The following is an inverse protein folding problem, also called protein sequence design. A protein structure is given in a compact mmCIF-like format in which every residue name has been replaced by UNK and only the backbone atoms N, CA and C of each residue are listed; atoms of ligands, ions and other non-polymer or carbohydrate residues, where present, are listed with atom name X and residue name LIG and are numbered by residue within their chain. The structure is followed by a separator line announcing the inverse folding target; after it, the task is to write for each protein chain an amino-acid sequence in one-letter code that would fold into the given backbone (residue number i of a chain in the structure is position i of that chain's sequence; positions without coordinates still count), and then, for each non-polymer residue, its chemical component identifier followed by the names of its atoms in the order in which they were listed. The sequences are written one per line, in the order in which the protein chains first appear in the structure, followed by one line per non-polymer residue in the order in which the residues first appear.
data_IF_740278339172
#
_entry.id   IF_740278339172
#
_cell.length_a   1.000
_cell.length_b   1.000
_cell.length_c   1.000
_cell.angle_alpha   90.00
_cell.angle_beta   90.00
_cell.angle_gamma   90.00
#
_symmetry.space_group_name_H-M   'P 1'
#
loop_
_entity.id
_entity.type
_entity.pdbx_description
1 polymer ?
#
# COMPACT_ATOMS: atom_id res chain seq x y z
N UNK A 1 -17.81 -27.49 -1.46
CA UNK A 1 -18.18 -25.42 -1.38
C UNK A 1 -16.50 -24.79 -0.71
N UNK A 2 -15.99 -24.36 -1.46
CA UNK A 2 -14.89 -23.63 -1.72
C UNK A 2 -14.84 -22.31 -0.79
N UNK A 3 -14.09 -22.25 -0.02
CA UNK A 3 -14.08 -20.94 1.04
C UNK A 3 -12.83 -19.98 0.36
N UNK A 4 -12.96 -18.80 0.01
CA UNK A 4 -11.69 -18.21 -0.09
C UNK A 4 -11.19 -17.34 0.86
N UNK A 5 -9.57 -17.18 1.24
CA UNK A 5 -8.93 -16.40 1.50
C UNK A 5 -8.54 -15.43 1.06
N UNK A 6 -9.36 -13.80 1.36
CA UNK A 6 -8.87 -12.61 0.89
C UNK A 6 -7.77 -12.37 1.28
N UNK A 7 -6.42 -11.81 0.97
CA UNK A 7 -5.35 -10.91 1.60
C UNK A 7 -5.32 -9.37 1.35
N UNK A 8 -5.17 -8.94 2.15
CA UNK A 8 -5.04 -6.88 1.78
C UNK A 8 -3.49 -6.96 2.13
N UNK A 9 -2.66 -6.73 1.38
CA UNK A 9 -1.66 -5.57 2.07
C UNK A 9 -2.21 -4.53 2.69
N UNK A 10 -1.23 -3.84 4.18
CA UNK A 10 -2.39 -3.10 5.08
C UNK A 10 -1.94 -1.31 4.36
N UNK A 11 -2.11 -1.23 3.31
CA UNK A 11 -1.87 0.51 3.22
C UNK A 11 -3.10 1.18 4.14
N UNK A 12 -4.27 0.70 4.42
CA UNK A 12 -5.01 1.08 5.14
C UNK A 12 -4.79 0.39 6.70
N UNK A 13 -3.82 -0.33 7.02
CA UNK A 13 -3.48 -0.34 8.41
C UNK A 13 -2.07 0.04 8.61
N UNK A 14 -1.88 1.07 7.73
CA UNK A 14 -0.49 1.70 7.99
C UNK A 14 0.53 1.48 7.31
N UNK A 15 0.39 0.65 6.00
CA UNK A 15 1.73 0.25 5.43
C UNK A 15 2.18 -0.75 6.44
N UNK A 16 1.46 -1.47 6.89
CA UNK A 16 1.57 -2.81 8.10
C UNK A 16 2.29 -3.90 6.32
N UNK A 17 3.73 -3.87 7.16
CA UNK A 17 4.47 -5.20 6.19
C UNK A 17 4.90 -6.44 7.65
N UNK A 18 4.10 -7.46 6.90
CA UNK A 18 3.87 -8.62 7.51
C UNK A 18 5.45 -9.31 7.71
N UNK A 19 5.76 -10.20 8.37
CA UNK A 19 6.81 -11.19 8.60
C UNK A 19 6.98 -12.06 7.56
N UNK A 20 8.02 -12.03 7.26
CA UNK A 20 8.55 -13.42 6.28
C UNK A 20 8.34 -14.46 6.06
N UNK A 21 7.61 -15.20 7.30
CA UNK A 21 6.69 -16.58 7.49
C UNK A 21 5.42 -16.37 7.03
N UNK A 22 4.87 -15.16 7.10
CA UNK A 22 3.40 -14.96 7.07
C UNK A 22 2.66 -15.46 6.08
N UNK A 23 3.03 -14.74 4.49
CA UNK A 23 2.55 -15.24 3.31
C UNK A 23 2.77 -16.89 3.03
N UNK A 24 3.97 -17.24 3.00
CA UNK A 24 4.12 -18.82 3.00
C UNK A 24 3.78 -19.36 3.58
N UNK A 25 3.49 -19.05 5.21
CA UNK A 25 2.29 -20.00 5.46
C UNK A 25 1.07 -19.97 5.41
N UNK A 26 0.46 -18.47 5.15
CA UNK A 26 -1.36 -18.92 4.79
C UNK A 26 -1.38 -19.59 3.50
N UNK A 27 -0.11 -19.63 2.21
CA UNK A 27 -0.34 -19.99 1.01
C UNK A 27 -0.25 -21.50 1.32
N UNK A 28 0.77 -22.25 1.98
CA UNK A 28 0.74 -23.37 2.39
C UNK A 28 -0.59 -23.77 3.12
N UNK A 29 -1.44 -23.23 3.65
CA UNK A 29 -2.55 -23.63 4.50
C UNK A 29 -3.70 -23.70 3.06
N UNK A 30 -3.80 -22.93 2.49
CA UNK A 30 -4.58 -22.67 0.87
C UNK A 30 -4.46 -23.50 0.36
N UNK A 31 -3.46 -24.15 -0.16
CA UNK A 31 -2.91 -25.11 -0.76
C UNK A 31 -3.26 -26.56 0.01
N UNK A 32 -2.64 -26.41 1.37
CA UNK A 32 -3.27 -28.00 2.17
C UNK A 32 -4.96 -28.15 2.30
N UNK A 33 -5.44 -27.05 1.83
CA UNK A 33 -7.29 -27.15 2.05
C UNK A 33 -7.88 -26.97 0.75
N UNK A 34 -6.98 -26.54 -0.28
CA UNK A 34 -8.09 -26.38 -1.58
C UNK A 34 -8.67 -25.25 -1.45
N UNK A 35 -8.29 -24.22 -0.51
CA UNK A 35 -8.45 -22.81 -0.53
C UNK A 35 -7.89 -21.73 -1.47
N UNK A 36 -9.17 -21.49 -2.50
CA UNK A 36 -8.67 -20.52 -3.23
C UNK A 36 -8.19 -18.96 -2.19
N UNK A 37 -6.77 -18.96 -3.01
CA UNK A 37 -6.43 -17.76 -2.22
C UNK A 37 -5.97 -16.64 -3.14
N UNK A 38 -6.80 -15.03 -2.65
CA UNK A 38 -6.91 -13.94 -3.44
C UNK A 38 -5.75 -12.71 -2.98
N UNK A 39 -4.98 -12.29 -3.42
CA UNK A 39 -4.62 -10.85 -3.06
C UNK A 39 -5.49 -9.55 -4.22
N UNK A 40 -5.41 -9.16 -2.96
CA UNK A 40 -6.04 -7.42 -3.11
C UNK A 40 -4.63 -6.49 -3.43
N UNK A 41 -4.09 -6.54 -4.80
CA UNK A 41 -3.22 -5.68 -5.24
C UNK A 41 -3.55 -4.19 -5.50
N UNK A 42 -4.71 -3.42 -5.47
CA UNK A 42 -5.06 -2.35 -5.40
C UNK A 42 -4.58 -1.44 -5.07
N UNK A 43 -3.56 -1.53 -4.05
CA UNK A 43 -2.63 -0.68 -3.10
C UNK A 43 -1.06 -0.85 -3.47
N UNK A 44 -1.16 -1.72 -3.51
CA UNK A 44 0.35 -2.65 -3.48
C UNK A 44 1.07 -3.44 -4.91
N UNK A 45 0.29 -3.21 -6.09
CA UNK A 45 0.57 -3.34 -7.48
C UNK A 45 1.00 -2.39 -8.19
N UNK A 46 1.37 -2.73 -9.27
CA UNK A 46 1.96 -1.35 -10.39
C UNK A 46 3.20 -0.76 -9.83
N UNK A 47 3.82 -1.56 -9.20
CA UNK A 47 4.98 -0.51 -8.74
C UNK A 47 5.06 -0.17 -7.31
N UNK A 48 4.04 0.27 -6.66
CA UNK A 48 4.20 0.84 -5.66
C UNK A 48 4.88 0.55 -4.20
N UNK A 49 5.31 -0.86 -4.39
CA UNK A 49 6.32 -1.91 -3.36
C UNK A 49 7.31 -1.77 -3.64
N UNK A 50 7.74 -0.98 -5.17
CA UNK A 50 8.83 -1.63 -5.55
C UNK A 50 9.48 -2.56 -6.31
N UNK A 51 8.19 -3.44 -6.68
CA UNK A 51 7.91 -4.79 -7.18
C UNK A 51 6.71 -4.68 -8.21
N UNK A 52 6.33 -5.49 -9.19
CA UNK A 52 5.29 -5.15 -9.81
C UNK A 52 3.70 -5.43 -9.36
N UNK A 53 3.83 -6.53 -8.03
CA UNK A 53 3.13 -7.00 -7.18
C UNK A 53 3.34 -7.56 -5.86
N UNK A 54 2.71 -6.60 -4.92
CA UNK A 54 3.27 -7.20 -3.44
C UNK A 54 3.81 -8.44 -2.76
N UNK A 55 2.62 -9.21 -3.67
CA UNK A 55 3.05 -10.56 -3.16
C UNK A 55 4.71 -11.18 -3.89
N UNK A 56 4.90 -10.19 -4.53
CA UNK A 56 6.37 -11.17 -5.12
C UNK A 56 7.29 -10.64 -3.96
N UNK A 57 7.14 -10.32 -2.61
CA UNK A 57 8.35 -9.78 -2.13
C UNK A 57 8.92 -11.26 -1.14
N UNK A 58 7.30 -12.27 -1.22
CA UNK A 58 6.99 -13.19 -0.70
C UNK A 58 7.61 -14.31 -1.62
N UNK A 59 7.49 -14.40 -2.82
CA UNK A 59 7.44 -15.49 -3.86
C UNK A 59 6.22 -16.41 -4.00
N UNK A 60 4.99 -15.49 -3.99
CA UNK A 60 3.83 -16.28 -3.75
C UNK A 60 2.90 -15.53 -4.70
N UNK A 61 2.47 -16.93 -5.55
CA UNK A 61 1.32 -16.54 -6.57
C UNK A 61 0.01 -17.48 -6.05
N UNK A 62 -0.64 -16.02 -6.23
CA UNK A 62 -2.06 -16.39 -5.38
C UNK A 62 -3.05 -16.87 -6.52
N UNK A 63 -3.91 -17.33 -6.63
CA UNK A 63 -4.92 -18.39 -7.60
C UNK A 63 -5.72 -16.63 -8.21
N UNK A 64 -5.99 -15.49 -7.56
CA UNK A 64 -6.69 -14.52 -7.99
C UNK A 64 -5.29 -13.03 -7.81
N UNK A 65 -5.88 -11.99 -8.57
CA UNK A 65 -5.04 -10.90 -7.79
C UNK A 65 -6.32 -9.60 -8.48
N UNK A 66 -6.41 -9.09 -7.58
CA UNK A 66 -7.42 -7.92 -8.04
C UNK A 66 -6.74 -6.62 -8.25
N UNK A 67 -6.76 -5.85 -8.60
CA UNK A 67 -5.76 -4.29 -8.71
C UNK A 67 -6.66 -3.44 -9.68
N UNK A 68 -6.28 -2.35 -9.49
CA UNK A 68 -6.74 -0.74 -9.95
C UNK A 68 -5.92 0.30 -9.39
N UNK A 69 -6.24 1.67 -9.06
CA UNK A 69 -5.63 2.51 -8.57
C UNK A 69 -4.41 2.63 -9.66
N UNK A 70 -3.09 2.55 -9.79
CA UNK A 70 -1.78 2.55 -9.86
C UNK A 70 -1.66 1.52 -11.54
N UNK A 71 -3.46 0.68 -11.94
CA UNK A 71 -3.41 0.48 -13.57
C UNK A 71 -3.21 1.24 -14.58
N UNK A 72 -4.01 2.56 -14.11
CA UNK A 72 -4.10 3.99 -14.77
C UNK A 72 -3.62 5.25 -14.21
N UNK A 73 -2.82 4.93 -13.00
CA UNK A 73 -2.11 6.15 -12.61
C UNK A 73 -3.34 6.94 -12.11
N UNK A 74 -4.05 7.30 -12.24
CA UNK A 74 -5.41 7.73 -11.45
C UNK A 74 -6.36 8.82 -12.78
N UNK A 75 -5.09 8.61 -13.81
CA UNK A 75 -6.01 8.88 -15.12
C UNK A 75 -7.62 8.10 -15.65
N UNK A 76 -8.11 7.33 -15.27
CA UNK A 76 -9.16 6.47 -15.45
C UNK A 76 -9.62 5.50 -14.04
N UNK A 77 -10.75 5.75 -13.99
CA UNK A 77 -11.40 4.43 -13.51
C UNK A 77 -11.60 3.08 -13.93
N UNK A 78 -10.63 2.65 -13.51
CA UNK A 78 -10.35 1.03 -14.26
C UNK A 78 -9.61 0.12 -13.00
N UNK A 79 -10.05 -0.86 -13.53
CA UNK A 79 -9.78 -2.02 -12.40
C UNK A 79 -9.80 -3.49 -12.95
N UNK A 80 -9.26 -4.71 -12.66
CA UNK A 80 -9.73 -5.86 -12.98
C UNK A 80 -9.18 -6.95 -11.91
N UNK A 81 -9.35 -7.93 -12.54
CA UNK A 81 -9.41 -9.28 -11.55
C UNK A 81 -9.07 -10.48 -12.73
N UNK A 82 -7.48 -11.08 -12.06
CA UNK A 82 -6.87 -12.23 -12.88
C UNK A 82 -6.98 -13.22 -12.32
N UNK A 83 -7.16 -14.41 -12.93
CA UNK A 83 -7.55 -15.87 -12.21
C UNK A 83 -6.23 -16.63 -12.81
N UNK A 84 -6.05 -17.70 -12.09
CA UNK A 84 -5.14 -18.67 -12.82
C UNK A 84 -5.81 -19.74 -13.26
N UNK A 85 -5.12 -20.16 -13.94
CA UNK A 85 -5.27 -21.37 -14.89
C UNK A 85 -6.29 -22.27 -14.04
N UNK A 86 -6.12 -22.76 -13.34
CA UNK A 86 -6.73 -24.06 -11.95
C UNK A 86 -8.48 -22.88 -11.71
N UNK A 87 -8.48 -21.50 -11.55
CA UNK A 87 -9.88 -21.06 -11.32
C UNK A 87 -10.55 -20.88 -13.16
N UNK A 88 -9.74 -20.67 -14.05
CA UNK A 88 -10.26 -20.24 -14.91
C UNK A 88 -11.27 -22.17 -15.32
N UNK A 89 -10.58 -22.94 -15.19
CA UNK A 89 -11.01 -24.14 -16.02
C UNK A 89 -11.99 -24.74 -14.94
N UNK A 90 -11.87 -24.49 -13.45
CA UNK A 90 -13.70 -25.06 -12.68
C UNK A 90 -14.37 -24.13 -13.73
N UNK A 91 -14.44 -22.80 -13.32
CA UNK A 91 -15.74 -21.77 -14.56
C UNK A 91 -15.97 -22.31 -15.59
N UNK A 92 -15.10 -22.63 -16.70
CA UNK A 92 -15.47 -23.03 -17.79
C UNK A 92 -15.91 -24.59 -17.93
N UNK A 93 -15.43 -25.20 -16.69
CA UNK A 93 -15.96 -26.80 -16.89
C UNK A 93 -17.32 -26.55 -15.92
N UNK A 94 -17.92 -25.56 -15.31
CA UNK A 94 -19.12 -25.01 -14.46
C UNK A 94 -19.69 -24.54 -15.28
N UNK A 95 -20.69 -23.82 -14.55
CA UNK A 95 -22.15 -23.20 -15.16
C UNK A 95 -21.49 -21.64 -16.02
N UNK A 96 -20.38 -21.76 -16.11
CA UNK A 96 -19.74 -20.27 -16.43
C UNK A 96 -19.50 -19.42 -16.15
N UNK A 97 -19.21 -18.46 -16.22
CA UNK A 97 -19.18 -16.84 -15.92
C UNK A 97 -19.89 -15.84 -15.96
N UNK A 98 -21.25 -16.31 -14.77
CA UNK A 98 -22.45 -14.96 -14.96
C UNK A 98 -22.13 -13.74 -14.01
N UNK A 99 -20.92 -13.24 -14.63
CA UNK A 99 -21.28 -11.57 -14.20
C UNK A 99 -20.94 -10.85 -15.59
N UNK A 100 -21.61 -9.81 -15.13
CA UNK A 100 -21.49 -8.22 -16.35
C UNK A 100 -22.25 -7.13 -15.83
N UNK A 101 -21.24 -5.79 -15.91
CA UNK A 101 -21.48 -5.01 -15.81
C UNK A 101 -21.51 -3.77 -16.70
N UNK A 102 -22.53 -2.64 -16.84
CA UNK A 102 -22.53 -1.91 -17.71
C UNK A 102 -20.58 -1.24 -18.51
N UNK A 103 -19.92 -1.08 -17.61
CA UNK A 103 -18.30 -0.43 -17.85
C UNK A 103 -17.23 -1.81 -17.77
N UNK A 104 -18.22 -2.73 -17.88
CA UNK A 104 -17.42 -3.88 -18.35
C UNK A 104 -16.43 -3.60 -19.66
N UNK A 105 -15.04 -4.31 -19.81
CA UNK A 105 -14.12 -3.47 -21.37
C UNK A 105 -14.32 -2.37 -21.87
N UNK A 106 -13.96 -1.67 -20.75
CA UNK A 106 -14.01 -0.20 -20.49
C UNK A 106 -12.26 0.16 -21.75
N UNK A 107 -12.94 0.08 -23.17
CA UNK A 107 -11.59 0.50 -24.07
C UNK A 107 -10.81 1.85 -23.21
N UNK A 108 -11.07 2.87 -23.25
CA UNK A 108 -10.16 3.76 -22.63
C UNK A 108 -9.23 3.61 -21.52
N UNK A 109 -10.09 2.85 -20.18
CA UNK A 109 -9.07 2.59 -19.32
C UNK A 109 -8.48 1.53 -19.52
N UNK A 110 -8.33 0.71 -20.87
CA UNK A 110 -7.26 -0.34 -21.09
C UNK A 110 -6.32 0.52 -22.02
N UNK A 111 -6.47 1.04 -22.43
CA UNK A 111 -5.81 1.30 -23.17
C UNK A 111 -4.48 2.57 -22.52
N UNK A 112 -5.56 3.63 -20.93
CA UNK A 112 -4.38 3.99 -20.37
C UNK A 112 -3.71 3.38 -19.29
N UNK A 113 -3.99 2.34 -19.07
CA UNK A 113 -3.65 1.12 -18.56
C UNK A 113 -2.06 0.30 -19.33
N UNK A 114 -2.45 0.10 -20.74
CA UNK A 114 -1.13 -0.25 -21.33
C UNK A 114 -0.50 1.20 -21.16
N UNK A 115 -0.79 2.17 -21.44
CA UNK A 115 0.31 3.19 -21.75
C UNK A 115 1.30 3.16 -19.92
N UNK A 116 0.48 3.20 -19.11
CA UNK A 116 1.12 3.48 -17.90
C UNK A 116 2.00 2.06 -17.53
N UNK A 117 2.08 0.93 -18.24
CA UNK A 117 2.60 -0.05 -18.40
C UNK A 117 3.65 -0.11 -19.08
N UNK A 118 4.09 1.09 -20.04
CA UNK A 118 5.06 1.50 -20.93
C UNK A 118 6.44 1.59 -19.72
N UNK A 119 5.40 3.25 -19.16
CA UNK A 119 6.46 3.44 -18.48
C UNK A 119 6.87 2.86 -17.03
N UNK A 120 5.86 1.95 -16.17
CA UNK A 120 6.08 0.87 -15.47
C UNK A 120 7.80 0.54 -16.09
N UNK A 121 7.56 -0.62 -17.20
CA UNK A 121 8.93 -1.22 -17.66
C UNK A 121 9.65 -0.23 -18.18
N UNK A 122 9.86 0.88 -18.10
CA UNK A 122 11.00 1.97 -18.91
C UNK A 122 11.81 2.57 -17.28
N UNK A 123 11.53 1.52 -16.37
CA UNK A 123 12.08 1.75 -14.82
C UNK A 123 11.48 2.48 -13.69
N UNK A 124 10.63 2.83 -13.82
CA UNK A 124 9.64 3.42 -12.63
C UNK A 124 9.17 2.49 -11.21
N UNK A 125 9.30 1.23 -11.87
CA UNK A 125 9.53 0.18 -10.63
C UNK A 125 11.12 0.36 -9.71
N UNK A 126 11.65 0.28 -10.80
CA UNK A 126 13.07 0.34 -9.78
C UNK A 126 13.31 1.72 -9.04
N UNK A 127 12.79 2.79 -9.85
CA UNK A 127 12.87 4.18 -9.61
C UNK A 127 11.72 4.18 -7.90
N UNK A 128 11.10 3.08 -7.63
CA UNK A 128 9.78 3.28 -6.48
C UNK A 128 10.77 2.49 -5.81
N UNK A 129 11.19 1.51 -6.03
CA UNK A 129 12.10 0.65 -4.72
C UNK A 129 13.05 1.33 -4.38
N UNK A 130 14.15 2.43 -4.92
CA UNK A 130 15.53 2.86 -4.61
C UNK A 130 14.81 3.73 -3.95
N UNK A 131 13.99 5.07 -4.59
CA UNK A 131 13.65 6.03 -3.79
C UNK A 131 12.36 5.68 -2.16
N UNK A 132 12.21 4.85 -2.41
CA UNK A 132 11.10 3.97 -1.13
C UNK A 132 12.37 3.51 -0.52
N UNK A 133 13.23 3.03 -0.49
CA UNK A 133 14.58 2.32 0.57
C UNK A 133 15.03 3.82 0.81
N UNK A 134 15.04 4.69 -0.03
CA UNK A 134 16.05 5.99 0.64
C UNK A 134 15.37 6.78 1.70
N UNK A 135 13.90 7.24 1.48
CA UNK A 135 12.71 7.56 1.90
C UNK A 135 12.68 6.91 3.13
N UNK A 136 12.64 5.81 3.21
CA UNK A 136 12.11 5.02 4.57
C UNK A 136 13.05 4.96 5.29
N UNK A 137 14.58 4.75 4.97
CA UNK A 137 15.69 4.71 5.88
C UNK A 137 16.10 6.57 6.59
N UNK A 138 15.96 7.41 5.29
CA UNK A 138 15.76 8.71 5.77
C UNK A 138 15.02 9.10 7.09
N UNK A 139 14.13 8.85 6.88
CA UNK A 139 12.59 8.71 7.73
C UNK A 139 12.72 7.98 9.34
N UNK A 140 13.29 7.18 8.91
CA UNK A 140 13.92 6.31 10.32
C UNK A 140 15.18 6.64 10.92
N UNK A 141 15.92 7.44 10.59
CA UNK A 141 17.09 8.01 11.03
C UNK A 141 16.64 9.73 11.64
N UNK A 142 15.89 10.52 10.81
CA UNK A 142 15.45 11.64 11.04
C UNK A 142 14.43 11.43 12.26
N UNK A 143 13.69 10.69 12.49
CA UNK A 143 12.63 10.17 13.29
C UNK A 143 12.99 9.33 14.28
N UNK A 144 14.12 8.85 14.32
CA UNK A 144 15.00 8.09 15.75
C UNK A 144 14.72 8.67 17.49
N UNK A 145 14.84 9.64 17.07
CA UNK A 145 14.81 10.95 18.80
C UNK A 145 13.02 11.14 18.61
N UNK A 146 12.11 11.08 17.82
CA UNK A 146 10.89 11.99 17.72
C UNK A 146 9.62 10.74 18.80
N UNK A 147 9.69 11.56 20.06
CA UNK A 147 8.64 10.95 21.19
C UNK A 147 7.47 10.72 20.52
N UNK A 148 7.10 11.25 19.95
CA UNK A 148 5.82 11.12 19.04
C UNK A 148 5.54 9.95 17.96
N UNK A 149 6.47 9.34 17.63
CA UNK A 149 6.86 8.32 16.51
C UNK A 149 7.14 6.84 17.09
N UNK A 150 6.19 5.92 16.67
CA UNK A 150 5.85 4.65 17.70
C UNK A 150 6.93 3.71 16.69
N UNK A 151 6.38 3.76 15.36
CA UNK A 151 7.23 3.10 14.05
C UNK A 151 6.97 3.95 12.52
N UNK A 152 8.15 3.53 11.70
CA UNK A 152 8.56 3.96 10.80
C UNK A 152 8.67 2.43 9.84
N UNK A 153 7.19 2.49 8.69
CA UNK A 153 7.77 1.07 8.20
C UNK A 153 7.11 1.19 6.52
N UNK A 154 7.00 0.64 5.80
CA UNK A 154 6.64 0.40 4.61
C UNK A 154 7.73 -0.27 3.89
N UNK A 155 6.99 -0.52 2.15
CA UNK A 155 7.78 -1.27 0.89
C UNK A 155 7.81 -0.23 -0.06
N UNK A 156 8.61 0.14 -0.91
CA UNK A 156 8.93 1.22 -1.74
C UNK A 156 8.36 2.41 -1.72
N UNK A 157 7.47 2.93 -2.13
CA UNK A 157 6.66 4.49 -1.78
C UNK A 157 5.88 4.09 -1.12
N UNK A 158 5.45 3.26 -0.12
CA UNK A 158 4.50 3.17 0.40
C UNK A 158 5.03 2.98 1.79
N UNK A 159 4.50 4.52 2.76
CA UNK A 159 5.18 4.58 4.08
C UNK A 159 3.92 4.66 5.02
N UNK A 160 4.42 4.31 6.07
CA UNK A 160 3.69 4.87 7.18
C UNK A 160 4.52 5.16 8.06
N UNK A 161 3.79 6.11 9.07
CA UNK A 161 4.69 6.64 10.28
C UNK A 161 3.35 6.70 10.96
N UNK A 162 3.68 5.84 12.21
CA UNK A 162 2.72 5.95 13.55
C UNK A 162 3.03 6.39 14.53
N UNK A 163 2.10 7.51 15.18
CA UNK A 163 1.86 8.36 16.40
C UNK A 163 1.91 7.80 17.21
N UNK A 164 2.44 7.81 18.36
CA UNK A 164 1.93 7.11 19.76
C UNK A 164 2.22 8.73 20.83
N UNK A 165 1.69 8.53 21.55
CA UNK A 165 1.57 9.71 22.80
C UNK A 165 2.89 9.34 23.95
N UNK A 166 3.11 7.73 24.05
CA UNK A 166 4.12 7.75 24.38
C UNK A 166 4.76 6.48 23.87
N UNK A 167 6.30 6.54 23.69
CA UNK A 167 6.95 6.14 22.75
C UNK A 167 7.56 4.62 23.73
N UNK A 168 7.84 4.66 24.74
CA UNK A 168 8.30 3.47 25.61
C UNK A 168 7.29 2.20 25.66
N UNK A 169 6.06 2.93 26.04
CA UNK A 169 4.78 2.11 26.00
C UNK A 169 4.26 1.67 24.79
N UNK A 170 4.35 2.52 23.60
CA UNK A 170 3.20 2.58 22.36
C UNK A 170 2.06 3.08 22.93
N UNK A 171 1.85 3.80 23.83
CA UNK A 171 0.19 4.10 24.18
C UNK A 171 -0.09 5.14 22.60
N UNK A 172 -1.27 4.95 22.44
CA UNK A 172 -1.27 5.73 21.27
C UNK A 172 -2.00 6.89 21.86
N UNK A 173 -2.06 7.93 20.71
CA UNK A 173 -3.11 9.49 20.61
C UNK A 173 -4.15 9.04 21.27
N UNK A 174 -5.32 9.35 21.86
CA UNK A 174 -6.80 9.57 21.93
C UNK A 174 -7.07 10.30 20.54
N UNK A 175 -7.98 9.61 20.13
CA UNK A 175 -9.03 10.47 18.76
C UNK A 175 -9.13 11.99 18.85
N UNK A 176 -9.59 12.53 19.91
CA UNK A 176 -9.59 13.86 20.73
C UNK A 176 -8.47 14.16 21.21
N UNK A 177 -7.17 13.97 20.68
CA UNK A 177 -5.86 14.83 20.63
C UNK A 177 -5.65 15.12 19.25
N UNK A 178 -6.42 14.39 18.40
CA UNK A 178 -6.54 14.88 16.52
C UNK A 178 -5.27 14.67 16.20
N UNK A 179 -4.03 13.76 17.09
CA UNK A 179 -2.11 14.26 16.54
C UNK A 179 -2.24 13.96 14.85
N UNK A 180 -3.02 13.05 14.00
CA UNK A 180 -2.62 13.08 12.65
C UNK A 180 -3.15 14.17 12.19
N UNK A 181 -4.25 14.83 12.87
CA UNK A 181 -4.61 16.16 12.09
C UNK A 181 -3.93 17.78 12.17
N UNK A 182 -3.04 17.44 13.27
CA UNK A 182 -1.91 17.98 13.55
C UNK A 182 -0.97 18.07 12.50
N UNK A 183 -0.49 16.70 12.31
CA UNK A 183 0.38 16.50 11.13
C UNK A 183 0.37 17.09 9.70
N UNK A 184 -0.78 16.66 9.83
CA UNK A 184 -1.68 16.91 7.98
C UNK A 184 -1.63 18.26 8.26
N UNK A 185 -1.72 18.75 9.20
CA UNK A 185 -1.85 20.88 8.93
C UNK A 185 -0.92 20.80 8.84
N UNK A 186 0.66 21.05 9.80
CA UNK A 186 1.71 21.54 9.79
C UNK A 186 2.52 21.13 8.60
N UNK A 187 2.43 19.75 7.47
CA UNK A 187 2.56 19.49 6.53
C UNK A 187 2.06 20.06 5.59
N UNK A 188 0.53 20.75 5.42
CA UNK A 188 -0.12 21.66 4.45
C UNK A 188 0.53 23.03 4.86
N UNK A 189 0.82 23.57 5.71
CA UNK A 189 1.13 24.90 5.69
C UNK A 189 2.99 25.22 5.54
N UNK A 190 3.65 24.25 5.34
CA UNK A 190 4.83 23.87 4.44
C UNK A 190 4.74 23.42 2.69
N UNK A 191 3.39 23.46 2.20
CA UNK A 191 3.20 23.08 0.92
C UNK A 191 3.34 21.26 0.84
N UNK A 192 3.09 20.72 1.55
CA UNK A 192 3.24 19.08 1.39
C UNK A 192 1.89 18.95 2.08
N UNK A 193 1.36 17.52 0.91
CA UNK A 193 0.54 17.16 1.34
C UNK A 193 0.34 15.36 1.81
N UNK A 194 -0.18 15.20 2.97
CA UNK A 194 -0.41 13.60 3.60
C UNK A 194 -1.37 12.81 3.23
N UNK A 195 -1.53 12.18 3.67
CA UNK A 195 -2.35 11.42 4.03
C UNK A 195 -2.47 10.89 5.47
N UNK A 196 -3.59 10.90 5.87
CA UNK A 196 -3.76 9.89 7.40
C UNK A 196 -4.78 8.61 7.54
N UNK A 197 -4.46 8.29 8.55
CA UNK A 197 -5.50 6.95 8.90
C UNK A 197 -5.63 7.19 10.47
N UNK A 198 -7.33 7.07 11.10
CA UNK A 198 -7.05 6.69 12.85
C UNK A 198 -8.01 5.34 13.03
N UNK A 199 -8.27 5.07 14.15
CA UNK A 199 -8.68 3.82 14.63
C UNK A 199 -7.93 2.79 14.50
N UNK A 200 -6.54 2.57 14.79
CA UNK A 200 -5.90 1.60 14.14
C UNK A 200 -5.47 0.56 15.44
N UNK A 201 -5.42 1.05 16.85
CA UNK A 201 -5.62 0.56 18.27
C UNK A 201 -6.97 -0.70 18.09
N UNK A 202 -8.19 0.44 18.36
CA UNK A 202 -9.28 -0.66 19.02
C UNK A 202 -10.41 -0.16 18.24
N UNK A 203 -10.13 0.88 16.50
CA UNK A 203 -11.31 1.22 15.67
C UNK A 203 -11.73 2.90 16.01
N UNK A 204 -11.09 3.30 17.75
CA UNK A 204 -11.28 4.85 18.00
C UNK A 204 -9.52 6.02 17.89
N UNK A 205 -9.19 4.74 18.90
CA UNK A 205 -7.50 5.62 19.45
C UNK A 205 -6.70 4.96 17.95
N UNK A 206 -5.63 5.47 17.81
CA UNK A 206 -4.42 5.20 17.15
C UNK A 206 -4.48 6.16 16.05
N UNK A 207 -3.32 6.48 15.85
CA UNK A 207 -3.40 7.81 15.00
C UNK A 207 -1.99 7.25 13.98
N UNK A 208 -1.49 7.37 12.35
CA UNK A 208 -1.09 7.12 11.58
C UNK A 208 -0.94 8.53 10.19
N UNK A 209 0.46 8.53 9.86
CA UNK A 209 0.23 9.33 8.35
C UNK A 209 0.88 8.49 7.17
N UNK A 210 0.09 8.46 6.21
CA UNK A 210 0.66 7.53 5.05
C UNK A 210 1.54 8.75 4.17
N UNK A 211 2.61 8.08 3.69
CA UNK A 211 3.19 8.68 2.31
C UNK A 211 2.91 7.73 1.45
N UNK A 212 2.59 8.48 0.15
CA UNK A 212 2.69 7.68 -1.20
C UNK A 212 2.77 8.25 -2.39
N UNK A 213 3.81 9.08 -2.54
CA UNK A 213 4.34 9.92 -3.53
C UNK A 213 4.43 9.30 -5.04
N UNK A 214 4.39 10.40 -5.93
CA UNK A 214 4.53 9.91 -7.07
C UNK A 214 6.18 9.31 -7.57
N UNK A 215 5.94 8.25 -8.31
CA UNK A 215 7.47 7.62 -9.02
C UNK A 215 8.51 8.40 -9.44
N UNK A 216 7.65 9.20 -10.26
CA UNK A 216 8.28 10.59 -10.94
C UNK A 216 8.81 11.35 -10.26
N UNK A 217 8.83 11.26 -8.64
CA UNK A 217 9.86 12.54 -8.53
C UNK A 217 11.28 12.28 -7.98
N UNK A 218 11.75 13.82 -8.53
CA UNK A 218 13.17 14.22 -8.65
C UNK A 218 13.86 13.88 -7.36
N UNK A 219 14.72 13.75 -7.29
CA UNK A 219 15.67 13.46 -5.65
C UNK A 219 15.32 14.92 -4.91
N UNK A 220 15.57 16.08 -5.57
CA UNK A 220 15.39 17.57 -4.62
C UNK A 220 14.01 17.09 -4.47
N UNK A 221 12.63 17.01 -5.27
CA UNK A 221 11.60 16.56 -4.54
C UNK A 221 11.43 15.58 -3.13
N UNK A 222 11.97 15.01 -3.37
CA UNK A 222 12.41 13.61 -2.95
C UNK A 222 12.82 14.14 -1.12
N UNK A 223 14.06 14.75 -1.45
CA UNK A 223 14.35 15.58 -0.22
C UNK A 223 13.88 16.93 0.38
N UNK A 224 13.19 17.53 -0.28
CA UNK A 224 12.19 18.30 0.41
C UNK A 224 10.92 17.47 0.73
N UNK A 225 10.12 16.27 0.06
CA UNK A 225 9.25 15.20 0.83
C UNK A 225 9.89 14.76 2.14
N UNK A 226 11.11 14.65 2.80
CA UNK A 226 11.61 14.08 3.47
C UNK A 226 11.72 15.20 4.89
N UNK A 227 12.52 16.39 4.54
CA UNK A 227 12.73 17.37 5.20
C UNK A 227 11.22 18.25 5.98
N UNK A 228 10.53 18.53 4.98
CA UNK A 228 8.69 18.52 5.29
C UNK A 228 8.13 17.62 5.80
N UNK A 229 8.33 16.61 5.94
CA UNK A 229 7.50 14.79 6.36
C UNK A 229 8.26 15.27 7.87
N UNK A 230 9.33 14.80 8.24
CA UNK A 230 10.41 14.89 9.35
C UNK A 230 9.91 16.20 10.41
N UNK A 231 9.78 17.56 9.74
CA UNK A 231 9.42 18.96 10.21
C UNK A 231 7.89 18.85 10.95
N UNK A 232 7.03 18.56 9.72
CA UNK A 232 5.72 18.32 9.96
C UNK A 232 5.12 17.20 11.58
N UNK A 233 6.13 16.01 11.71
CA UNK A 233 5.72 15.05 12.48
C UNK A 233 6.35 15.23 13.60
N UNK A 234 7.15 15.75 13.77
CA UNK A 234 8.18 16.80 14.98
C UNK A 234 7.43 17.56 15.60
N UNK A 235 6.39 18.32 14.99
CA UNK A 235 5.30 19.73 15.64
C UNK A 235 4.66 18.76 16.44
N UNK A 236 4.62 17.41 16.58
CA UNK A 236 3.32 17.33 17.08
C UNK A 236 3.88 16.77 18.77
N UNK A 237 3.52 17.49 20.18
CA UNK A 237 4.59 17.13 21.21
C UNK A 237 4.27 15.73 21.78
#
# INVERSE_FOLDING_TARGET
MGGGVSARSGATLGAAVPTDDYWPAIAEVCRAHDVVLIADEVMTGFGRTGRWFGMEHWDIRPDIITAGKGTTSGYVPFGFAAASGRVHEAIAGGPGFVHGFTWSHHALGAAAGLAVLGELKAGLIDRSRELGARLLDGLRSELADAPAVGDVRGLGLLIGIELVRDRETNEPFRRADHAAERVLQAARDSGLLLYSSTGHVDGTDGDLVLLGPPFSLTDDEASLLLERTVAAVRSVP
#
